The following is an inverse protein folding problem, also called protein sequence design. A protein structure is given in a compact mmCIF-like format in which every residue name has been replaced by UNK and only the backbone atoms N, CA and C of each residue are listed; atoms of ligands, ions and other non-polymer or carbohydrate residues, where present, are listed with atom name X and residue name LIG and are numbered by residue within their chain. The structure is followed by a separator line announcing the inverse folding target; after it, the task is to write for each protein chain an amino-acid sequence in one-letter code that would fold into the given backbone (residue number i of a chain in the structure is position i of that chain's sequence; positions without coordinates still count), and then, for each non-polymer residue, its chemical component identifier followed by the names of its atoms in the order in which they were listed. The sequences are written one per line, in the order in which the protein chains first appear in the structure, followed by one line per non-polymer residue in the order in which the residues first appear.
data_IF_928532364484
#
_entry.id   IF_928532364484
#
_cell.length_a   1.000
_cell.length_b   1.000
_cell.length_c   1.000
_cell.angle_alpha   90.00
_cell.angle_beta   90.00
_cell.angle_gamma   90.00
#
_symmetry.space_group_name_H-M   'P 1'
#
loop_
_entity.id
_entity.type
_entity.pdbx_description
1 polymer ?
#
# COMPACT_ATOMS: atom_id res chain seq x y z
N UNK A 1 -17.95 3.31 -0.64
CA UNK A 1 -16.26 2.77 -1.11
C UNK A 1 -16.15 2.04 0.10
N UNK A 2 -15.68 0.54 0.37
CA UNK A 2 -15.10 0.20 1.63
C UNK A 2 -13.62 0.73 2.25
N UNK A 3 -13.30 -0.04 2.88
CA UNK A 3 -11.99 0.89 3.82
C UNK A 3 -10.78 0.21 3.27
N UNK A 4 -11.01 -1.03 2.11
CA UNK A 4 -10.00 -1.59 1.64
C UNK A 4 -10.04 -1.33 -0.03
N UNK A 5 -9.24 -0.88 -0.85
CA UNK A 5 -9.70 -1.36 -2.18
C UNK A 5 -8.28 -2.02 -2.81
N UNK A 6 -8.12 -3.33 -3.42
CA UNK A 6 -7.09 -4.12 -4.31
C UNK A 6 -7.14 -3.84 -5.59
N UNK A 7 -6.10 -3.11 -6.21
CA UNK A 7 -6.02 -3.65 -7.86
C UNK A 7 -4.86 -3.96 -7.73
N UNK A 8 -4.06 -4.03 -8.94
CA UNK A 8 -2.89 -4.34 -9.67
C UNK A 8 -1.72 -3.48 -9.25
N UNK A 9 -0.97 -3.94 -8.88
CA UNK A 9 0.19 -2.73 -8.23
C UNK A 9 -0.54 -1.26 -7.32
N UNK A 10 -1.42 -1.98 -6.82
CA UNK A 10 -1.84 -0.69 -6.02
C UNK A 10 -3.07 -1.20 -5.40
N UNK A 11 -2.95 -0.47 -3.92
CA UNK A 11 -3.65 -0.96 -2.71
C UNK A 11 -4.01 0.49 -2.05
N UNK A 12 -5.30 1.04 -1.92
CA UNK A 12 -5.92 2.14 -1.22
C UNK A 12 -6.61 1.25 0.15
N UNK A 13 -5.99 2.07 0.93
CA UNK A 13 -6.79 2.26 2.16
C UNK A 13 -7.39 2.98 3.31
N UNK A 14 -8.26 2.23 4.17
CA UNK A 14 -8.47 3.38 5.68
C UNK A 14 -8.06 2.55 6.69
N UNK A 15 -7.68 3.83 7.31
CA UNK A 15 -7.15 3.33 8.76
C UNK A 15 -7.67 4.76 9.56
N UNK A 16 -8.22 4.62 11.09
CA UNK A 16 -8.42 5.17 12.03
C UNK A 16 -7.24 5.73 12.68
N UNK A 17 -6.20 6.03 12.20
CA UNK A 17 -4.97 6.33 12.79
C UNK A 17 -5.02 6.83 14.41
N UNK A 18 -5.78 7.99 14.91
CA UNK A 18 -6.03 9.10 16.02
C UNK A 18 -6.94 7.71 16.53
N UNK A 19 -7.64 6.88 16.39
CA UNK A 19 -9.03 6.45 16.93
C UNK A 19 -9.83 6.82 17.89
N UNK A 20 -10.19 7.91 16.87
CA UNK A 20 -11.67 8.70 17.33
C UNK A 20 -13.01 8.58 17.09
N UNK A 21 -12.64 7.20 16.30
CA UNK A 21 -14.33 6.72 15.84
C UNK A 21 -14.96 7.68 14.59
N UNK A 22 -13.92 8.54 14.10
CA UNK A 22 -14.42 9.27 12.81
C UNK A 22 -13.24 8.81 11.74
N UNK A 23 -13.52 9.17 10.23
CA UNK A 23 -12.74 9.06 9.06
C UNK A 23 -12.52 10.31 8.73
N UNK A 24 -11.37 10.57 8.39
CA UNK A 24 -10.72 12.00 7.96
C UNK A 24 -10.62 11.91 6.52
N UNK A 25 -11.31 12.85 6.04
CA UNK A 25 -11.10 12.84 4.46
C UNK A 25 -9.97 12.95 4.01
N UNK A 26 -9.65 12.59 2.52
CA UNK A 26 -8.34 12.79 2.02
C UNK A 26 -7.49 14.14 1.88
N UNK A 27 -8.40 15.46 2.30
CA UNK A 27 -7.78 16.56 2.15
C UNK A 27 -7.14 16.75 3.42
N UNK A 28 -7.74 16.64 4.77
CA UNK A 28 -6.99 16.65 5.93
C UNK A 28 -5.29 15.69 5.88
N UNK A 29 -5.49 16.85 6.84
CA UNK A 29 -3.42 16.93 7.05
C UNK A 29 -3.66 15.29 7.68
N UNK A 30 -4.21 14.65 8.92
CA UNK A 30 -4.92 13.37 9.41
C UNK A 30 -5.50 12.59 8.80
N UNK A 31 -5.27 12.58 7.19
CA UNK A 31 -6.93 12.18 6.24
C UNK A 31 -6.11 10.52 7.14
N UNK A 32 -7.49 9.85 7.15
CA UNK A 32 -7.44 7.86 7.62
C UNK A 32 -7.47 7.10 6.14
N UNK A 33 -7.17 8.07 4.95
CA UNK A 33 -6.75 7.35 3.53
C UNK A 33 -5.10 7.22 3.57
N UNK A 34 -4.97 6.04 3.30
CA UNK A 34 -3.62 5.58 2.79
C UNK A 34 -3.70 4.61 0.97
N UNK A 35 -2.16 4.81 0.70
CA UNK A 35 -2.40 4.10 -0.59
C UNK A 35 -0.90 3.61 -0.57
N UNK A 36 -0.80 2.52 -1.05
CA UNK A 36 0.61 1.97 -1.83
C UNK A 36 0.55 1.50 -2.94
N UNK A 37 1.80 1.63 -3.64
CA UNK A 37 1.89 1.29 -5.09
C UNK A 37 2.98 0.93 -5.76
N UNK A 38 3.10 -0.10 -7.30
CA UNK A 38 4.31 0.01 -7.70
C UNK A 38 4.51 0.60 -9.08
N UNK A 39 5.58 1.63 -9.08
CA UNK A 39 5.49 1.80 -10.39
C UNK A 39 7.00 2.17 -10.73
N UNK A 40 7.09 2.18 -11.86
CA UNK A 40 8.50 1.97 -12.30
C UNK A 40 9.57 1.34 -11.67
N UNK A 41 9.07 0.12 -11.00
CA UNK A 41 10.35 -0.91 -9.91
C UNK A 41 10.47 -0.37 -8.88
N UNK A 42 9.57 0.93 -8.25
CA UNK A 42 9.69 1.15 -7.09
C UNK A 42 8.41 1.14 -6.29
N UNK A 43 8.58 0.84 -4.60
CA UNK A 43 7.43 1.14 -3.66
C UNK A 43 7.29 2.70 -3.94
N UNK A 44 5.52 2.85 -3.78
CA UNK A 44 5.70 4.20 -3.31
C UNK A 44 4.26 4.39 -2.40
N UNK A 45 4.02 4.98 -1.50
CA UNK A 45 3.23 5.78 -0.64
C UNK A 45 2.81 7.11 -0.26
N UNK A 46 1.23 6.93 -0.65
CA UNK A 46 0.88 8.69 0.05
C UNK A 46 -0.26 8.38 0.94
N UNK A 47 -0.43 9.38 1.74
CA UNK A 47 -1.29 9.62 2.63
C UNK A 47 -2.50 10.97 2.25
N UNK A 48 -4.01 10.58 2.32
CA UNK A 48 -4.78 11.54 1.51
C UNK A 48 -4.87 11.12 0.16
N UNK A 49 -5.04 10.14 0.12
CA UNK A 49 -5.47 9.20 -1.37
C UNK A 49 -6.23 8.58 -1.59
N UNK A 50 -7.21 8.82 -2.60
CA UNK A 50 -8.53 8.15 -2.86
C UNK A 50 -8.39 7.16 -4.74
N UNK A 51 -7.36 7.60 -5.00
CA UNK A 51 -7.04 7.21 -6.75
C UNK A 51 -5.51 6.96 -6.28
N UNK A 52 -5.38 5.59 -7.28
CA UNK A 52 -4.17 4.76 -7.35
C UNK A 52 -3.10 5.94 -8.71
N UNK A 53 -3.60 6.56 -9.49
CA UNK A 53 -3.03 7.39 -10.84
C UNK A 53 -2.99 9.15 -10.38
N UNK A 54 -2.91 9.19 -8.66
CA UNK A 54 -3.12 10.96 -8.66
C UNK A 54 -0.84 10.78 -8.43
N UNK A 55 -1.13 12.46 -8.54
CA UNK A 55 0.47 12.58 -8.57
C UNK A 55 0.95 13.13 -6.63
N UNK A 56 2.11 13.29 -5.95
CA UNK A 56 2.51 13.50 -4.90
C UNK A 56 2.90 12.26 -3.75
N UNK A 57 2.99 11.25 -4.77
CA UNK A 57 3.43 9.90 -4.18
C UNK A 57 4.89 9.91 -3.63
N UNK A 58 4.88 10.27 -2.60
CA UNK A 58 6.54 9.81 -1.61
C UNK A 58 6.43 7.68 -2.16
N UNK A 59 8.71 8.14 -2.37
CA UNK A 59 9.24 6.64 -2.57
C UNK A 59 9.77 6.25 -1.19
N UNK A 60 9.36 4.63 -1.39
CA UNK A 60 9.39 4.08 -0.09
C UNK A 60 11.03 3.10 -0.29
N UNK A 61 11.38 2.91 -1.78
CA UNK A 61 12.49 2.25 -2.02
C UNK A 61 13.37 2.73 -3.45
N UNK A 62 14.55 2.53 -3.79
CA UNK A 62 15.17 3.23 -4.79
C UNK A 62 15.75 2.26 -5.63
N UNK A 63 15.48 2.29 -6.61
CA UNK A 63 15.69 1.23 -8.04
C UNK A 63 17.47 0.89 -8.51
N UNK A 64 18.02 2.27 -7.66
CA UNK A 64 19.43 2.34 -7.56
C UNK A 64 19.78 0.91 -6.45
N UNK A 65 19.29 0.68 -5.79
CA UNK A 65 19.83 -0.11 -5.01
C UNK A 65 18.66 -1.26 -4.61
N UNK A 66 17.44 -1.73 -4.95
CA UNK A 66 16.90 -2.44 -5.06
C UNK A 66 15.62 -2.54 -5.74
N UNK A 67 15.34 -3.20 -6.95
CA UNK A 67 14.01 -2.87 -7.62
C UNK A 67 12.83 -3.92 -7.49
N UNK A 68 11.98 -3.50 -7.17
CA UNK A 68 10.24 -4.33 -6.41
C UNK A 68 10.02 -4.81 -8.13
N UNK A 69 9.91 -5.97 -7.95
CA UNK A 69 9.38 -6.58 -8.89
C UNK A 69 7.94 -7.18 -9.38
N UNK A 70 7.22 -6.89 -7.73
CA UNK A 70 5.95 -7.58 -7.52
C UNK A 70 5.30 -7.24 -6.07
N UNK A 71 4.17 -6.63 -6.24
CA UNK A 71 3.55 -5.86 -5.49
C UNK A 71 2.19 -6.70 -5.63
N UNK A 72 1.79 -7.64 -4.83
CA UNK A 72 0.76 -7.93 -4.79
C UNK A 72 -0.23 -8.22 -3.67
N UNK A 73 -1.54 -8.24 -3.60
CA UNK A 73 -2.74 -7.69 -2.16
C UNK A 73 -3.63 -8.71 -2.91
N UNK A 74 -4.21 -9.66 -2.01
CA UNK A 74 -4.97 -10.10 -2.14
C UNK A 74 -6.05 -10.36 -0.49
N UNK A 75 -7.35 -10.54 -0.58
CA UNK A 75 -8.42 -10.78 0.64
C UNK A 75 -8.27 -12.25 0.57
N UNK A 76 -8.89 -12.82 1.71
CA UNK A 76 -9.69 -13.88 1.71
C UNK A 76 -10.26 -14.22 3.51
N UNK A 77 -11.60 -13.97 3.18
CA UNK A 77 -12.37 -13.24 4.55
C UNK A 77 -11.57 -12.02 5.20
N UNK A 78 -11.61 -12.34 6.51
CA UNK A 78 -10.52 -10.96 6.91
C UNK A 78 -8.99 -10.85 6.60
N UNK A 79 -8.58 -12.29 6.58
CA UNK A 79 -7.23 -11.92 5.64
C UNK A 79 -6.95 -11.28 4.70
N UNK A 80 -5.39 -10.48 5.18
CA UNK A 80 -4.91 -9.66 3.99
C UNK A 80 -3.45 -10.27 3.64
N UNK A 81 -3.28 -10.63 2.41
CA UNK A 81 -2.03 -11.40 1.67
C UNK A 81 -1.07 -10.15 1.39
N UNK A 82 0.08 -9.85 1.68
CA UNK A 82 1.02 -9.26 0.38
C UNK A 82 1.78 -9.97 0.23
N UNK A 83 2.49 -9.63 -1.17
CA UNK A 83 3.34 -10.33 -1.66
C UNK A 83 4.44 -9.24 -2.18
N UNK A 84 5.71 -9.03 -2.03
CA UNK A 84 6.52 -8.60 -2.52
C UNK A 84 7.39 -9.45 -2.81
N UNK A 85 8.38 -9.23 -3.99
CA UNK A 85 9.15 -9.76 -4.88
C UNK A 85 10.18 -8.52 -5.22
N UNK A 86 11.63 -8.81 -4.86
CA UNK A 86 12.70 -7.53 -5.06
C UNK A 86 13.79 -8.07 -5.37
N UNK A 87 14.56 -7.72 -6.24
CA UNK A 87 15.38 -7.76 -6.83
C UNK A 87 16.75 -6.84 -6.13
N UNK A 88 18.00 -6.91 -5.40
CA UNK A 88 19.05 -6.62 -5.51
C UNK A 88 20.55 -6.88 -5.52
N UNK A 89 20.91 -6.38 -6.90
CA UNK A 89 22.22 -7.06 -7.42
C UNK A 89 22.10 -8.58 -8.30
N UNK A 90 22.42 -9.61 -7.33
CA UNK A 90 22.37 -11.20 -7.58
C UNK A 90 21.08 -11.73 -6.55
N UNK A 91 20.77 -10.53 -5.82
CA UNK A 91 19.58 -11.34 -4.43
C UNK A 91 18.38 -10.99 -5.55
N UNK A 92 17.25 -12.42 -5.37
CA UNK A 92 16.06 -12.32 -5.78
C UNK A 92 15.39 -12.16 -4.64
N UNK A 93 14.59 -12.14 -3.76
CA UNK A 93 14.05 -11.81 -2.47
C UNK A 93 12.54 -11.93 -2.87
N UNK A 94 11.47 -12.49 -2.00
CA UNK A 94 9.98 -12.96 -1.75
C UNK A 94 9.96 -13.01 -0.32
N UNK A 95 9.31 -11.85 -0.11
CA UNK A 95 8.48 -11.78 1.12
C UNK A 95 6.41 -11.74 1.29
N UNK A 96 6.40 -12.52 1.91
CA UNK A 96 4.94 -12.68 1.90
C UNK A 96 4.72 -12.44 3.46
N UNK A 97 3.49 -11.82 3.77
CA UNK A 97 3.28 -11.39 5.01
C UNK A 97 1.67 -11.60 5.21
N UNK A 98 1.14 -12.11 5.78
CA UNK A 98 -0.18 -12.27 6.45
C UNK A 98 -0.88 -11.76 7.50
N UNK A 99 -2.00 -10.76 7.50
CA UNK A 99 -2.69 -9.52 8.40
C UNK A 99 -3.63 -10.15 8.56
N UNK A 100 -4.13 -10.29 9.34
CA UNK A 100 -5.98 -10.10 9.73
C UNK A 100 -6.12 -8.49 9.70
N UNK A 101 -7.60 -8.12 9.26
CA UNK A 101 -8.25 -7.26 8.64
C UNK A 101 -8.95 -6.94 9.70
N UNK A 102 -8.54 -6.68 11.02
CA UNK A 102 -9.04 -5.96 12.12
C UNK A 102 -9.32 -4.64 12.21
N UNK A 103 -10.79 -4.44 12.13
CA UNK A 103 -11.28 -3.25 12.07
C UNK A 103 -11.27 -2.17 10.44
N UNK A 104 -10.96 -3.21 9.49
CA UNK A 104 -11.24 -2.91 8.23
C UNK A 104 -12.57 -2.45 7.50
#
# INVERSE_FOLDING_TARGET
MGALQIRENCLLLRWDENSNGKWEGVSHAESDYYGYRLRQQQLEMQRGVDQCQSAGWERLSDPAFMTLEQFSVSQQGTQVRIVLQARAGCWLETVESWIEAENL
#
